data_IF_563614202033
#
_entry.id   IF_563614202033
#
_cell.length_a   1.000
_cell.length_b   1.000
_cell.length_c   1.000
_cell.angle_alpha   90.00
_cell.angle_beta   90.00
_cell.angle_gamma   90.00
#
_symmetry.space_group_name_H-M   'P 1'
#
loop_
_entity.id
_entity.type
_entity.pdbx_description
1 polymer ?
#
# COMPACT_ATOMS: atom_id res chain seq x y z
N UNK A 1 20.07 -0.12 -25.82
CA UNK A 1 20.56 -0.88 -24.59
C UNK A 1 19.70 -1.74 -24.42
N UNK A 2 20.04 -3.28 -23.85
CA UNK A 2 20.01 -4.18 -23.41
C UNK A 2 19.18 -4.00 -21.89
N UNK A 3 18.00 -4.23 -21.88
CA UNK A 3 17.29 -4.22 -20.81
C UNK A 3 17.34 -5.83 -20.23
N UNK A 4 18.49 -5.81 -19.19
CA UNK A 4 18.83 -7.45 -18.76
C UNK A 4 17.34 -7.72 -17.83
N UNK A 5 16.78 -8.50 -17.64
CA UNK A 5 15.76 -8.88 -16.17
C UNK A 5 16.67 -9.17 -15.16
N UNK A 6 16.70 -8.45 -13.90
CA UNK A 6 17.52 -9.06 -12.85
C UNK A 6 16.48 -9.12 -11.95
N UNK A 7 16.57 -10.17 -11.42
CA UNK A 7 16.19 -10.72 -10.32
C UNK A 7 14.92 -10.01 -9.19
N UNK A 8 13.66 -10.88 -9.75
CA UNK A 8 12.34 -10.56 -9.08
C UNK A 8 12.60 -10.86 -7.08
N UNK A 9 11.82 -9.66 -6.88
CA UNK A 9 12.19 -10.13 -4.78
C UNK A 9 11.82 -11.52 -4.45
N UNK A 10 12.22 -12.22 -4.86
CA UNK A 10 11.79 -13.97 -4.33
C UNK A 10 12.51 -14.57 -3.26
N UNK A 11 14.24 -13.63 -2.79
CA UNK A 11 14.68 -14.65 -2.07
C UNK A 11 15.08 -13.42 -0.59
N UNK A 12 14.41 -12.74 -0.02
CA UNK A 12 14.53 -13.00 1.70
C UNK A 12 13.36 -13.27 1.95
N UNK A 13 13.49 -14.61 2.70
CA UNK A 13 12.48 -15.83 3.32
C UNK A 13 12.31 -15.09 4.58
N UNK A 14 12.24 -14.05 4.89
CA UNK A 14 12.18 -13.12 6.09
C UNK A 14 11.21 -12.14 5.99
N UNK A 15 11.34 -11.44 5.25
CA UNK A 15 9.98 -10.49 4.98
C UNK A 15 9.35 -11.19 3.70
N UNK A 16 9.49 -12.24 3.40
CA UNK A 16 8.47 -12.87 2.46
C UNK A 16 7.60 -13.44 3.58
N UNK A 17 7.78 -13.80 4.63
CA UNK A 17 6.69 -14.72 5.51
C UNK A 17 5.61 -13.76 6.41
N UNK A 18 6.09 -12.68 6.73
CA UNK A 18 4.88 -11.43 7.42
C UNK A 18 3.91 -10.95 6.26
N UNK A 19 4.75 -10.69 4.76
CA UNK A 19 4.20 -9.82 3.74
C UNK A 19 3.31 -11.12 2.85
N UNK A 20 4.04 -12.40 2.38
CA UNK A 20 3.41 -13.37 1.64
C UNK A 20 1.40 -13.53 2.76
N UNK A 21 1.87 -13.98 3.88
CA UNK A 21 0.54 -14.10 4.61
C UNK A 21 -0.62 -13.03 4.43
N UNK A 22 -0.12 -11.90 4.43
CA UNK A 22 -0.99 -10.57 4.21
C UNK A 22 -1.31 -10.12 2.93
N UNK A 23 -0.38 -10.50 2.29
CA UNK A 23 -0.12 -9.88 0.79
C UNK A 23 -0.52 -11.04 -0.05
N UNK A 24 -0.56 -12.35 -0.06
CA UNK A 24 -1.37 -13.66 -1.10
C UNK A 24 -2.58 -13.93 -0.19
N UNK A 25 -3.16 -13.23 0.52
CA UNK A 25 -4.33 -13.15 1.31
C UNK A 25 -5.22 -11.69 0.91
N UNK A 26 -4.65 -10.85 0.81
CA UNK A 26 -5.23 -9.65 0.17
C UNK A 26 -5.57 -9.55 -1.39
N UNK A 27 -4.50 -10.22 -2.06
CA UNK A 27 -4.35 -10.40 -3.69
C UNK A 27 -5.15 -11.13 -3.97
N UNK A 28 -5.32 -12.40 -3.30
CA UNK A 28 -5.75 -13.61 -3.89
C UNK A 28 -7.56 -13.17 -3.33
N UNK A 29 -7.74 -12.31 -2.35
CA UNK A 29 -9.42 -11.85 -2.34
C UNK A 29 -9.96 -11.36 -3.32
N UNK A 30 -8.81 -10.13 -3.84
CA UNK A 30 -9.31 -8.85 -4.62
C UNK A 30 -9.43 -9.47 -6.47
N UNK A 31 -8.92 -10.65 -6.11
CA UNK A 31 -9.02 -11.40 -7.53
C UNK A 31 -10.12 -12.04 -7.63
N UNK A 32 -10.53 -12.62 -6.52
CA UNK A 32 -11.62 -14.01 -6.17
C UNK A 32 -12.62 -12.97 -6.26
N UNK A 33 -12.94 -11.45 -5.80
CA UNK A 33 -13.88 -9.86 -5.98
C UNK A 33 -14.33 -10.08 -7.35
N UNK A 34 -12.81 -9.98 -7.90
CA UNK A 34 -13.17 -9.38 -9.33
C UNK A 34 -14.28 -10.27 -9.97
N UNK A 35 -13.95 -11.61 -9.75
CA UNK A 35 -14.04 -12.98 -10.94
C UNK A 35 -15.39 -13.30 -9.92
N UNK A 36 -16.13 -13.31 -8.84
CA UNK A 36 -17.12 -13.45 -8.71
C UNK A 36 -18.41 -12.16 -8.83
N UNK A 37 -17.82 -10.86 -9.65
CA UNK A 37 -18.68 -10.31 -9.68
C UNK A 37 -19.17 -10.20 -11.38
N UNK A 38 -17.98 -10.81 -12.10
CA UNK A 38 -18.17 -11.52 -13.80
C UNK A 38 -19.18 -12.52 -13.74
N UNK A 39 -19.22 -13.57 -12.87
CA UNK A 39 -19.14 -14.68 -13.10
C UNK A 39 -21.14 -14.98 -12.66
N UNK A 40 -21.84 -14.37 -11.79
CA UNK A 40 -23.23 -14.27 -11.30
C UNK A 40 -23.81 -13.30 -11.68
N UNK A 41 -23.50 -12.63 -12.54
CA UNK A 41 -24.93 -11.14 -12.82
C UNK A 41 -25.86 -10.56 -11.40
N UNK A 42 -24.90 -11.06 -9.96
CA UNK A 42 -25.68 -10.56 -8.34
C UNK A 42 -25.52 -8.82 -8.92
N UNK A 43 -26.60 -8.36 -8.80
CA UNK A 43 -26.57 -7.50 -8.03
C UNK A 43 -26.50 -6.87 -6.86
N UNK A 44 -24.59 -7.47 -5.99
CA UNK A 44 -24.45 -6.90 -4.94
C UNK A 44 -25.07 -5.54 -4.46
N UNK A 45 -26.05 -5.67 -3.58
CA UNK A 45 -26.29 -4.31 -3.01
C UNK A 45 -25.12 -3.41 -2.11
N UNK A 46 -24.78 -1.99 -2.34
CA UNK A 46 -24.12 -1.37 -1.78
C UNK A 46 -23.34 -1.88 -0.23
N UNK A 47 -24.93 -1.89 0.68
CA UNK A 47 -24.87 -2.50 2.18
C UNK A 47 -23.69 -3.83 1.91
N UNK A 48 -24.01 -4.71 1.40
CA UNK A 48 -23.17 -6.25 1.47
C UNK A 48 -21.96 -5.98 0.71
N UNK A 49 -21.68 -5.12 0.30
CA UNK A 49 -20.22 -4.89 -0.72
C UNK A 49 -19.51 -3.92 0.48
N UNK A 50 -20.47 -3.04 1.27
CA UNK A 50 -19.30 -2.36 2.37
C UNK A 50 -19.31 -3.68 3.73
N UNK A 51 -19.78 -4.48 3.61
CA UNK A 51 -19.45 -5.61 5.09
C UNK A 51 -18.68 -6.51 4.77
N UNK A 52 -18.33 -6.63 3.34
CA UNK A 52 -17.47 -7.56 2.42
C UNK A 52 -15.82 -6.36 2.70
N UNK A 53 -16.14 -5.23 2.21
CA UNK A 53 -15.03 -4.34 2.08
C UNK A 53 -13.96 -3.80 3.61
N UNK A 54 -15.25 -3.46 4.31
CA UNK A 54 -14.70 -3.28 5.48
C UNK A 54 -13.72 -3.38 6.47
N UNK A 55 -13.77 -4.75 6.56
CA UNK A 55 -12.98 -5.54 7.35
C UNK A 55 -11.71 -5.74 7.13
N UNK A 56 -11.71 -5.89 5.85
CA UNK A 56 -10.23 -6.30 5.04
C UNK A 56 -9.37 -5.07 4.65
N UNK A 57 -10.18 -3.64 4.77
CA UNK A 57 -9.50 -2.34 4.32
C UNK A 57 -8.54 -2.19 5.59
N UNK A 58 -8.82 -3.00 7.05
CA UNK A 58 -7.17 -2.55 7.92
C UNK A 58 -6.37 -3.25 7.40
N UNK A 59 -6.09 -4.08 6.46
CA UNK A 59 -4.76 -4.71 6.17
C UNK A 59 -4.09 -3.69 5.11
N UNK A 60 -4.66 -2.50 4.74
CA UNK A 60 -3.55 -1.66 4.43
C UNK A 60 -3.15 -0.89 5.50
N UNK A 61 -4.12 -0.24 6.70
CA UNK A 61 -3.36 0.28 8.11
C UNK A 61 -2.16 -0.32 8.38
N UNK A 62 -2.16 -2.18 8.55
CA UNK A 62 -0.92 -2.97 8.75
C UNK A 62 0.01 -2.70 7.85
N UNK A 63 -0.01 -2.52 6.90
CA UNK A 63 1.08 -2.62 5.87
C UNK A 63 1.84 -1.70 6.29
N UNK A 64 1.25 -0.07 6.30
CA UNK A 64 1.66 1.35 6.38
C UNK A 64 2.27 0.96 8.06
N UNK A 65 1.37 1.06 8.90
CA UNK A 65 2.33 0.82 10.09
C UNK A 65 3.75 -0.13 10.23
N UNK A 66 3.61 -0.92 9.49
CA UNK A 66 4.97 -1.90 8.98
C UNK A 66 6.10 -1.19 8.48
N UNK A 67 5.57 -0.80 7.24
CA UNK A 67 6.70 -0.22 6.63
C UNK A 67 6.99 1.14 7.59
N UNK A 68 6.37 1.98 8.36
CA UNK A 68 6.55 2.92 8.70
C UNK A 68 7.35 2.88 10.27
N UNK A 69 7.01 1.26 10.51
CA UNK A 69 8.08 0.73 12.33
C UNK A 69 9.50 0.41 10.98
N UNK A 70 9.20 -0.08 10.14
CA UNK A 70 10.80 -0.49 9.47
C UNK A 70 11.25 1.00 8.78
N UNK A 71 11.27 1.90 8.69
CA UNK A 71 11.52 3.09 8.14
C UNK A 71 12.39 3.88 9.74
N UNK A 72 11.55 3.50 10.47
CA UNK A 72 12.00 4.27 11.57
C UNK A 72 13.54 3.08 12.16
N UNK A 73 13.26 2.17 12.14
CA UNK A 73 13.92 0.82 12.75
C UNK A 73 15.11 0.70 12.40
N UNK A 74 14.76 0.51 11.04
CA UNK A 74 15.67 0.30 10.14
C UNK A 74 16.05 1.00 8.72
N UNK A 75 15.77 2.07 8.43
CA UNK A 75 16.47 3.09 7.79
C UNK A 75 16.85 2.41 5.91
N UNK A 76 18.01 2.47 6.02
CA UNK A 76 18.51 1.21 5.22
C UNK A 76 17.82 0.28 4.41
N UNK A 77 17.16 -0.16 5.05
CA UNK A 77 15.87 -1.87 4.50
C UNK A 77 15.09 -0.91 3.49
N UNK A 78 14.44 0.12 4.54
CA UNK A 78 12.75 0.71 4.32
C UNK A 78 13.83 1.83 3.34
N UNK A 79 14.87 2.31 2.60
CA UNK A 79 15.25 2.93 1.41
C UNK A 79 15.05 1.77 0.40
N UNK A 80 15.59 0.77 0.34
CA UNK A 80 15.35 -0.50 -0.34
C UNK A 80 14.47 -0.22 -1.37
N UNK A 81 13.05 -0.38 -0.75
CA UNK A 81 11.97 -0.48 -1.43
C UNK A 81 11.78 0.49 -2.31
N UNK A 82 12.39 1.88 -2.17
CA UNK A 82 12.37 2.73 -2.99
C UNK A 82 13.22 2.18 -4.44
N UNK A 83 13.93 1.53 -4.06
CA UNK A 83 15.22 0.88 -4.80
C UNK A 83 16.63 2.27 -4.97
N UNK A 84 16.22 2.91 -4.08
CA UNK A 84 16.82 4.09 -3.87
C UNK A 84 18.32 4.00 -2.79
N UNK A 85 19.66 4.21 -3.76
CA UNK A 85 20.78 3.73 -3.04
C UNK A 85 21.31 4.33 -1.38
N UNK A 86 21.47 3.58 -0.71
CA UNK A 86 22.00 4.19 0.75
C UNK A 86 23.48 4.66 0.68
N UNK A 87 23.55 5.87 1.03
CA UNK A 87 24.79 7.19 0.84
C UNK A 87 25.78 6.19 1.53
N UNK A 88 27.08 6.64 1.05
CA UNK A 88 28.13 5.77 1.66
C UNK A 88 29.27 6.78 2.70
N UNK A 89 28.83 7.80 2.72
CA UNK A 89 29.29 8.87 3.11
C UNK A 89 28.80 9.64 4.92
N UNK A 90 29.47 9.85 5.80
CA UNK A 90 28.52 9.99 7.33
C UNK A 90 27.48 10.64 7.17
N UNK A 91 28.07 11.62 6.50
CA UNK A 91 26.74 13.13 6.64
C UNK A 91 25.41 12.49 5.86
N UNK A 92 25.50 12.38 5.12
CA UNK A 92 24.66 11.72 4.08
C UNK A 92 23.87 10.98 4.69
N UNK A 93 24.36 9.87 5.67
CA UNK A 93 23.86 8.29 5.82
C UNK A 93 22.74 9.64 7.07
N UNK A 94 23.58 10.20 8.23
CA UNK A 94 22.36 11.07 8.98
C UNK A 94 21.73 11.90 8.64
N UNK A 95 21.26 12.46 7.38
CA UNK A 95 20.32 13.40 6.65
C UNK A 95 19.51 12.09 6.10
N UNK A 96 19.56 10.89 5.43
CA UNK A 96 18.70 10.00 5.17
C UNK A 96 18.16 9.04 6.22
N UNK A 97 18.83 8.82 7.17
CA UNK A 97 17.71 8.36 8.14
C UNK A 97 17.56 8.67 8.92
N UNK A 98 17.53 10.12 9.28
CA UNK A 98 16.83 11.06 9.98
C UNK A 98 15.41 11.56 8.75
N UNK A 99 15.41 11.33 7.55
CA UNK A 99 14.32 11.55 6.57
C UNK A 99 13.71 10.68 7.23
N UNK A 100 14.11 9.47 6.89
CA UNK A 100 13.48 8.19 6.79
C UNK A 100 12.70 7.77 8.00
N UNK A 101 13.18 8.15 9.18
CA UNK A 101 12.44 8.10 10.51
C UNK A 101 11.25 9.25 10.47
N UNK A 102 11.45 10.20 9.80
CA UNK A 102 9.92 11.01 9.23
C UNK A 102 9.22 10.72 8.12
N UNK A 103 9.49 9.93 7.73
CA UNK A 103 8.51 9.46 6.81
C UNK A 103 7.98 8.07 7.61
N UNK A 104 8.86 7.06 7.92
CA UNK A 104 8.29 6.25 8.77
C UNK A 104 7.24 6.72 9.56
N UNK A 105 7.19 7.81 10.50
CA UNK A 105 6.30 8.10 11.54
C UNK A 105 5.11 8.40 10.88
N UNK A 106 5.16 9.13 9.35
CA UNK A 106 4.14 9.47 8.56
C UNK A 106 3.17 8.34 8.04
N UNK A 107 4.02 7.32 7.47
CA UNK A 107 3.63 5.84 7.51
C UNK A 107 2.46 5.13 8.58
N UNK A 108 2.87 5.29 9.80
CA UNK A 108 2.69 4.68 10.88
C UNK A 108 1.26 5.65 11.17
N UNK A 109 1.10 6.80 11.37
CA UNK A 109 -0.21 8.18 11.50
C UNK A 109 -1.05 7.77 10.58
N UNK A 110 -0.83 7.37 9.01
CA UNK A 110 -1.36 6.88 8.00
C UNK A 110 -2.51 5.45 8.26
N UNK A 111 -1.37 4.70 8.76
CA UNK A 111 -2.15 3.11 9.01
C UNK A 111 -2.90 3.15 10.29
N UNK A 112 -2.61 3.77 11.48
CA UNK A 112 -3.41 4.74 12.24
C UNK A 112 -5.04 5.54 11.87
N UNK A 113 -4.42 6.23 10.93
CA UNK A 113 -5.70 7.22 10.50
C UNK A 113 -6.71 5.82 9.80
N UNK A 114 -6.04 4.83 8.91
CA UNK A 114 -7.15 3.85 8.22
C UNK A 114 -7.80 3.15 9.33
N UNK A 115 -7.27 2.66 10.34
CA UNK A 115 -7.68 1.93 11.31
C UNK A 115 -8.53 2.48 12.22
N UNK A 116 -8.34 3.71 12.57
CA UNK A 116 -9.47 5.02 13.41
C UNK A 116 -10.82 4.70 12.20
N UNK A 117 -10.93 5.02 11.15
CA UNK A 117 -12.06 5.07 9.99
C UNK A 117 -12.79 4.24 10.01
N UNK A 118 -11.83 2.54 10.34
CA UNK A 118 -12.50 1.54 9.86
C UNK A 118 -12.95 0.95 11.38
N UNK A 119 -12.55 1.51 12.20
CA UNK A 119 -13.18 1.16 13.91
C UNK A 119 -14.62 2.18 13.88
N UNK A 120 -14.85 3.01 13.76
CA UNK A 120 -15.69 3.62 13.61
C UNK A 120 -16.89 3.56 12.33
N UNK A 121 -16.63 2.27 11.72
CA UNK A 121 -17.65 2.06 10.11
C UNK A 121 -17.56 3.47 9.00
N UNK A 122 -17.27 4.09 9.03
CA UNK A 122 -17.71 5.20 8.56
C UNK A 122 -16.91 5.08 7.14
N UNK A 123 -17.36 4.59 6.33
CA UNK A 123 -17.11 4.20 4.81
C UNK A 123 -16.72 5.36 4.03
N UNK A 124 -16.78 6.66 4.31
CA UNK A 124 -16.72 7.47 3.34
C UNK A 124 -15.75 8.11 3.94
N UNK A 125 -15.32 8.42 5.17
CA UNK A 125 -14.19 9.00 5.97
C UNK A 125 -12.42 7.63 5.06
N UNK A 126 -13.29 6.50 5.50
CA UNK A 126 -12.38 5.65 5.34
C UNK A 126 -11.82 5.41 3.45
N UNK A 127 -13.31 5.76 2.71
CA UNK A 127 -12.73 5.31 1.22
C UNK A 127 -12.01 7.19 1.07
N UNK A 128 -12.05 7.86 1.39
CA UNK A 128 -11.39 9.15 1.55
C UNK A 128 -9.71 8.86 1.44
N UNK A 129 -9.49 8.58 3.04
CA UNK A 129 -8.18 8.02 3.56
C UNK A 129 -8.13 7.11 2.57
N UNK A 130 -8.19 6.28 2.28
CA UNK A 130 -7.46 4.94 1.15
C UNK A 130 -7.57 5.95 0.09
N UNK A 131 -8.30 6.98 -0.58
CA UNK A 131 -7.68 7.86 -2.18
C UNK A 131 -6.34 8.59 -1.76
N UNK A 132 -6.15 8.87 0.18
CA UNK A 132 -5.55 9.87 0.36
C UNK A 132 -4.07 9.21 -0.34
N UNK A 133 -3.84 7.74 0.69
CA UNK A 133 -2.95 6.61 0.81
C UNK A 133 -2.71 6.26 -0.47
N UNK A 134 -3.63 5.94 -1.34
CA UNK A 134 -3.07 5.50 -2.75
C UNK A 134 -2.34 7.26 -3.23
N UNK A 135 -2.92 8.23 -3.09
CA UNK A 135 -2.12 9.64 -3.74
C UNK A 135 -0.69 9.19 -2.88
N UNK A 136 -0.14 8.71 -1.83
CA UNK A 136 1.25 8.90 -1.48
C UNK A 136 1.87 8.12 -2.11
N UNK A 137 1.24 6.84 -2.31
CA UNK A 137 2.06 5.70 -3.02
C UNK A 137 2.39 6.06 -4.64
N UNK A 138 1.66 6.84 -4.81
CA UNK A 138 1.70 7.44 -6.63
C UNK A 138 2.80 8.46 -6.42
N UNK A 139 2.85 9.29 -5.68
CA UNK A 139 3.86 10.46 -5.44
C UNK A 139 5.33 9.75 -4.98
N UNK A 140 5.18 8.40 -4.23
CA UNK A 140 6.45 7.46 -3.60
C UNK A 140 7.02 7.29 -5.29
N UNK A 141 5.86 6.33 -6.38
CA UNK A 141 6.34 6.13 -7.65
C UNK A 141 6.47 7.14 -8.39
N UNK A 142 5.99 7.97 -8.43
CA UNK A 142 6.56 9.00 -9.07
C UNK A 142 8.32 9.62 -8.97
N UNK A 143 8.42 9.64 -7.87
CA UNK A 143 10.06 10.04 -6.70
C UNK A 143 11.03 8.91 -7.51
N UNK A 144 10.71 7.70 -7.55
CA UNK A 144 11.42 5.98 -8.24
C UNK A 144 11.61 6.62 -9.67
N UNK A 145 10.40 7.08 -10.01
CA UNK A 145 10.24 6.80 -11.96
C UNK A 145 11.34 7.49 -12.53
N UNK A 146 11.31 9.32 -11.60
CA UNK A 146 12.32 10.78 -11.72
C UNK A 146 13.77 10.28 -11.63
N UNK A 147 14.05 8.87 -10.52
CA UNK A 147 15.24 8.63 -10.24
C UNK A 147 15.78 7.07 -11.39
N UNK A 148 14.39 6.76 -12.33
CA UNK A 148 15.23 5.99 -13.23
C UNK A 148 14.67 4.45 -12.97
N UNK A 149 13.86 4.34 -11.75
CA UNK A 149 13.60 2.89 -11.60
C UNK A 149 12.71 2.67 -9.98
N UNK A 150 12.47 1.48 -9.62
CA UNK A 150 11.64 1.44 -8.84
C UNK A 150 10.51 1.70 -8.48
N UNK A 151 9.41 2.73 -9.52
CA UNK A 151 8.22 3.10 -9.13
C UNK A 151 7.50 2.03 -9.03
N UNK A 152 7.33 0.35 -10.13
CA UNK A 152 6.45 -0.60 -10.03
C UNK A 152 6.42 -1.38 -8.55
N UNK A 153 7.43 -0.89 -7.15
CA UNK A 153 6.87 -1.30 -5.89
C UNK A 153 6.07 -0.55 -5.44
N UNK A 154 5.34 1.06 -5.93
CA UNK A 154 4.70 1.63 -5.63
C UNK A 154 3.25 1.49 -6.36
N UNK A 155 3.31 1.88 -7.47
CA UNK A 155 2.22 2.04 -9.17
C UNK A 155 1.98 0.40 -9.23
N UNK A 156 2.28 -0.92 -8.24
CA UNK A 156 1.53 -1.74 -8.87
C UNK A 156 0.45 -2.04 -8.14
N UNK A 157 0.62 -1.33 -6.37
CA UNK A 157 -0.69 -1.67 -6.01
C UNK A 157 -1.57 0.30 -5.61
N UNK A 158 -1.18 0.83 -5.73
CA UNK A 158 -1.47 2.44 -5.88
C UNK A 158 -3.03 1.62 -6.66
N UNK A 159 -2.98 1.76 -7.69
CA UNK A 159 -4.49 1.49 -8.16
C UNK A 159 -5.55 0.58 -7.53
N UNK A 160 -4.85 -0.66 -7.28
CA UNK A 160 -5.73 -1.47 -5.94
C UNK A 160 -6.57 -0.59 -4.91
N UNK A 161 -5.48 0.46 -4.29
CA UNK A 161 -5.51 0.98 -3.27
C UNK A 161 -7.26 2.72 -4.06
N UNK A 162 -6.87 2.85 -4.70
CA UNK A 162 -7.30 3.67 -5.36
C UNK A 162 -9.03 3.20 -5.69
N UNK A 163 -9.22 1.70 -6.20
CA UNK A 163 -10.40 0.99 -6.32
C UNK A 163 -11.38 0.66 -5.07
N UNK A 164 -10.37 0.36 -4.32
CA UNK A 164 -10.98 -0.38 -2.69
C UNK A 164 -11.84 1.43 -2.21
N UNK A 165 -10.89 2.18 -2.38
CA UNK A 165 -11.23 3.77 -1.66
C UNK A 165 -12.64 4.28 -2.21
N UNK A 166 -12.59 4.21 -3.80
CA UNK A 166 -13.54 4.54 -4.93
C UNK A 166 -14.91 3.60 -4.54
N UNK A 167 -14.93 2.73 -4.18
CA UNK A 167 -15.99 1.79 -4.00
C UNK A 167 -16.44 1.95 -2.56
N UNK A 168 -15.56 2.26 -2.08
CA UNK A 168 -16.23 2.95 -0.01
C UNK A 168 -17.11 4.11 -0.21
N UNK A 169 -16.56 4.76 -1.66
CA UNK A 169 -17.45 6.09 -1.34
C UNK A 169 -18.72 6.28 -2.28
N UNK A 170 -19.16 5.08 -2.96
CA UNK A 170 -19.99 4.37 -3.62
C UNK A 170 -19.94 5.33 -4.97
N UNK A 171 -18.83 5.65 -5.33
CA UNK A 171 -18.47 6.23 -6.79
C UNK A 171 -19.39 5.53 -8.49
N UNK A 172 -19.25 4.05 -8.20
CA UNK A 172 -20.06 3.20 -9.09
C UNK A 172 -21.44 2.86 -8.29
N UNK A 173 -22.31 3.87 -7.59
CA UNK A 173 -23.51 3.34 -7.24
C UNK A 173 -24.41 4.15 -8.34
N UNK A 174 -25.13 3.16 -9.07
CA UNK A 174 -26.22 3.48 -9.79
C UNK A 174 -26.86 4.70 -8.98
N UNK A 175 -27.47 5.88 -9.51
CA UNK A 175 -28.23 6.80 -8.68
C UNK A 175 -29.53 5.78 -8.79
#
# INVERSE_FOLDING_TARGET
>A
MRVTPKKMWFNDPSALNFLSSSFFSSTSFTYQFLFLFKVSGVSVGYRRLLDLILPHSRSFGTIFIGFGINAILRPENALSFFELDYPTTRTEKSIIDSLMIVYGARDVFMGLTLYITAAYNNSRSLGWTLLAASGVAYVDGMVCWANGHGEWNHWGYAPMITVVGALLLGICDRK
#
